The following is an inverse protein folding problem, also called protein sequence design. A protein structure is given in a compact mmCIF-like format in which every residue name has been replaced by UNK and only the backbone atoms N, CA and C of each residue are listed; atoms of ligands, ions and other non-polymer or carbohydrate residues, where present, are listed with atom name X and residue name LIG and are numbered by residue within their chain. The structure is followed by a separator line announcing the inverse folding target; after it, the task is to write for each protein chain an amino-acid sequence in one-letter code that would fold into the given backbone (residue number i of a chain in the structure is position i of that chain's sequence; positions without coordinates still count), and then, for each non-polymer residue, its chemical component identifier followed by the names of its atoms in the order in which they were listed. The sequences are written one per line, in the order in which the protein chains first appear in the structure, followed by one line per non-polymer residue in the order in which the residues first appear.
data_IF_785104733631
#
_entry.id   IF_785104733631
#
_cell.length_a   1.000
_cell.length_b   1.000
_cell.length_c   1.000
_cell.angle_alpha   90.00
_cell.angle_beta   90.00
_cell.angle_gamma   90.00
#
_symmetry.space_group_name_H-M   'P 1'
#
loop_
_entity.id
_entity.type
_entity.pdbx_description
1 polymer ?
#
# COMPACT_ATOMS: atom_id res chain seq x y z
N UNK A 1 -29.56 -3.76 -4.69
CA UNK A 1 -28.69 -3.57 -5.80
C UNK A 1 -27.45 -3.75 -5.37
N UNK A 2 -26.87 -3.27 -4.41
CA UNK A 2 -25.43 -3.49 -3.69
C UNK A 2 -24.64 -4.64 -3.77
N UNK A 3 -25.62 -5.51 -2.43
CA UNK A 3 -25.21 -7.19 -2.32
C UNK A 3 -25.13 -7.74 -3.57
N UNK A 4 -26.08 -7.53 -4.73
CA UNK A 4 -26.29 -8.47 -5.98
C UNK A 4 -24.56 -8.30 -6.44
N UNK A 5 -24.53 -6.98 -6.61
CA UNK A 5 -23.01 -6.33 -7.63
C UNK A 5 -21.73 -6.82 -6.76
N UNK A 6 -21.74 -6.70 -5.10
CA UNK A 6 -20.91 -7.42 -4.07
C UNK A 6 -20.50 -8.88 -4.93
N UNK A 7 -21.81 -9.45 -4.56
CA UNK A 7 -21.60 -10.86 -4.99
C UNK A 7 -21.28 -11.68 -6.38
N UNK A 8 -21.70 -10.65 -7.33
CA UNK A 8 -20.93 -10.90 -8.65
C UNK A 8 -20.12 -10.77 -8.85
N UNK A 9 -19.63 -9.68 -7.89
CA UNK A 9 -17.61 -9.27 -8.50
C UNK A 9 -16.96 -10.29 -7.30
N UNK A 10 -17.53 -10.51 -6.62
CA UNK A 10 -16.84 -12.30 -5.44
C UNK A 10 -16.43 -13.25 -6.44
N UNK A 11 -17.57 -13.51 -7.19
CA UNK A 11 -18.05 -14.62 -7.85
C UNK A 11 -16.53 -15.17 -8.84
N UNK A 12 -16.97 -13.23 -9.56
CA UNK A 12 -15.84 -13.42 -10.81
C UNK A 12 -14.31 -13.36 -10.09
N UNK A 13 -14.45 -12.86 -8.99
CA UNK A 13 -12.55 -12.72 -8.71
C UNK A 13 -12.43 -14.77 -8.34
N UNK A 14 -13.29 -15.24 -7.62
CA UNK A 14 -13.51 -16.62 -7.42
C UNK A 14 -12.80 -17.11 -8.50
N UNK A 15 -13.42 -16.80 -9.76
CA UNK A 15 -13.24 -18.10 -11.13
C UNK A 15 -11.62 -17.50 -11.33
N UNK A 16 -11.70 -16.60 -11.32
CA UNK A 16 -10.13 -15.90 -11.63
C UNK A 16 -9.13 -16.39 -11.35
N UNK A 17 -9.21 -16.33 -9.59
CA UNK A 17 -8.20 -17.01 -8.72
C UNK A 17 -8.86 -18.73 -9.09
N UNK A 18 -9.05 -19.41 -9.36
CA UNK A 18 -9.33 -20.84 -9.54
C UNK A 18 -8.74 -21.13 -11.17
N UNK A 19 -8.78 -20.25 -11.62
CA UNK A 19 -7.87 -20.25 -12.92
C UNK A 19 -6.47 -20.12 -13.09
N UNK A 20 -6.60 -19.80 -11.93
CA UNK A 20 -4.89 -18.96 -11.51
C UNK A 20 -3.99 -20.54 -10.74
N UNK A 21 -4.66 -21.03 -9.98
CA UNK A 21 -4.62 -22.02 -9.09
C UNK A 21 -4.33 -23.68 -10.02
N UNK A 22 -5.54 -23.40 -11.36
CA UNK A 22 -5.48 -24.94 -12.00
C UNK A 22 -4.07 -24.35 -12.94
N UNK A 23 -3.73 -23.34 -13.52
CA UNK A 23 -2.57 -23.11 -14.52
C UNK A 23 -1.00 -23.72 -13.44
N UNK A 24 -0.56 -23.41 -12.37
CA UNK A 24 -0.02 -23.52 -11.95
C UNK A 24 1.67 -22.59 -12.49
N UNK A 25 0.98 -21.25 -12.78
CA UNK A 25 2.15 -20.58 -13.57
C UNK A 25 2.35 -19.02 -12.45
N UNK A 26 3.29 -19.20 -12.28
CA UNK A 26 3.99 -18.30 -11.24
C UNK A 26 3.80 -16.85 -11.71
N UNK A 27 3.77 -16.63 -13.27
CA UNK A 27 3.86 -15.36 -14.27
C UNK A 27 2.35 -14.87 -13.58
N UNK A 28 1.26 -16.19 -13.81
CA UNK A 28 0.23 -15.16 -13.55
C UNK A 28 -0.28 -14.64 -12.06
N UNK A 29 0.55 -15.28 -11.38
CA UNK A 29 0.50 -14.81 -9.55
C UNK A 29 1.13 -13.76 -10.07
N UNK A 30 1.97 -13.47 -10.46
CA UNK A 30 2.99 -12.14 -10.36
C UNK A 30 2.14 -10.87 -10.95
N UNK A 31 1.17 -11.38 -11.91
CA UNK A 31 0.63 -10.26 -13.02
C UNK A 31 -0.47 -10.06 -11.86
N UNK A 32 -0.86 -11.20 -10.93
CA UNK A 32 -2.33 -10.47 -9.95
C UNK A 32 -2.12 -10.06 -9.03
N UNK A 33 -0.60 -10.20 -8.20
CA UNK A 33 -0.06 -9.34 -7.44
C UNK A 33 0.30 -7.94 -8.09
N UNK A 34 0.77 -7.87 -9.22
CA UNK A 34 0.58 -6.82 -9.75
C UNK A 34 -0.32 -5.86 -9.88
N UNK A 35 -1.52 -6.29 -10.22
CA UNK A 35 -2.81 -5.72 -10.24
C UNK A 35 -3.27 -5.32 -8.95
N UNK A 36 -2.77 -6.08 -8.05
CA UNK A 36 -3.32 -6.28 -6.46
C UNK A 36 -2.76 -4.93 -5.72
N UNK A 37 -1.32 -4.59 -6.06
CA UNK A 37 -0.38 -3.55 -5.67
C UNK A 37 -1.51 -2.19 -6.31
N UNK A 38 -1.89 -2.20 -7.61
CA UNK A 38 -2.21 -1.60 -8.61
C UNK A 38 -3.26 -0.23 -7.56
N UNK A 39 -4.52 -1.27 -7.72
CA UNK A 39 -5.73 -1.34 -6.69
C UNK A 39 -5.38 -0.97 -5.67
N UNK A 40 -4.73 -1.45 -4.51
CA UNK A 40 -3.90 -1.14 -3.38
C UNK A 40 -4.13 0.56 -3.09
N UNK A 41 -3.34 0.62 -4.28
CA UNK A 41 -2.05 2.00 -4.42
C UNK A 41 -3.51 3.16 -4.31
N UNK A 42 -4.40 2.57 -5.23
CA UNK A 42 -5.39 3.81 -5.71
C UNK A 42 -6.20 3.71 -4.56
N UNK A 43 -6.78 2.50 -3.66
CA UNK A 43 -7.78 2.96 -2.66
C UNK A 43 -6.80 3.31 -1.25
N UNK A 44 -5.75 3.21 -1.10
CA UNK A 44 -4.86 3.86 0.07
C UNK A 44 -4.91 5.60 -0.30
N UNK A 45 -4.40 5.77 -1.31
CA UNK A 45 -4.77 7.15 -1.92
C UNK A 45 -5.96 7.70 -1.99
N UNK A 46 -6.66 6.74 -2.00
CA UNK A 46 -8.67 7.46 -1.61
C UNK A 46 -8.65 7.82 0.03
N UNK A 47 -7.90 7.11 0.91
CA UNK A 47 -8.24 7.10 2.38
C UNK A 47 -7.03 7.70 2.98
N UNK A 48 -5.88 8.08 2.04
CA UNK A 48 -5.08 9.27 2.04
C UNK A 48 -5.40 10.59 2.09
N UNK A 49 -5.98 11.90 3.04
CA UNK A 49 -6.75 12.85 2.89
C UNK A 49 -5.96 13.79 2.24
N UNK A 50 -6.08 13.85 0.84
CA UNK A 50 -5.39 15.16 0.28
C UNK A 50 -3.76 15.51 -0.23
N UNK A 51 -3.25 14.55 -0.03
CA UNK A 51 -1.79 14.23 -0.11
C UNK A 51 -1.19 13.70 -1.46
N UNK A 52 -0.93 15.01 -1.87
CA UNK A 52 -0.75 15.16 -3.57
C UNK A 52 0.52 14.69 -4.30
N UNK A 53 0.00 13.11 -5.06
CA UNK A 53 1.56 12.76 -5.52
C UNK A 53 1.89 11.20 -4.44
N UNK A 54 1.01 11.27 -4.21
CA UNK A 54 1.26 9.83 -2.95
C UNK A 54 0.95 8.77 -3.40
N UNK A 55 0.40 8.44 -5.15
CA UNK A 55 0.32 6.90 -5.29
C UNK A 55 1.59 6.24 -5.43
N UNK A 56 2.53 7.20 -6.06
CA UNK A 56 3.71 6.73 -6.39
C UNK A 56 4.51 6.09 -5.86
N UNK A 57 4.58 6.57 -4.53
CA UNK A 57 4.88 6.21 -3.29
C UNK A 57 4.48 4.98 -2.31
N UNK A 58 3.13 5.29 -2.67
CA UNK A 58 2.07 3.99 -2.31
C UNK A 58 2.59 2.95 -2.54
N UNK A 59 2.80 2.76 -4.00
CA UNK A 59 2.92 1.84 -5.28
C UNK A 59 4.17 0.84 -4.70
N UNK A 60 5.03 2.06 -4.85
CA UNK A 60 6.70 1.78 -4.25
C UNK A 60 6.20 0.55 -2.98
N UNK A 61 6.18 1.10 -1.81
CA UNK A 61 5.66 0.81 -0.57
C UNK A 61 4.89 -0.54 -0.61
N UNK A 62 4.21 -0.79 -1.18
CA UNK A 62 3.53 -1.88 -1.06
C UNK A 62 3.90 -3.11 -1.43
N UNK A 63 4.42 -2.87 -3.10
CA UNK A 63 5.41 -3.68 -4.00
C UNK A 63 6.44 -4.04 -3.28
N UNK A 64 7.42 -2.99 -2.89
CA UNK A 64 8.53 -3.64 -1.53
C UNK A 64 7.92 -4.17 -0.47
N UNK A 65 6.98 -4.28 0.36
CA UNK A 65 6.43 -4.97 1.35
C UNK A 65 5.93 -6.14 1.03
N UNK A 66 5.51 -6.25 0.11
CA UNK A 66 4.87 -7.44 -0.62
C UNK A 66 6.04 -8.70 -1.03
N UNK A 67 7.13 -7.70 -2.49
CA UNK A 67 8.21 -8.54 -2.81
C UNK A 67 8.90 -8.67 -1.94
N UNK A 68 9.23 -8.16 -0.39
CA UNK A 68 10.35 -8.50 0.39
C UNK A 68 9.59 -9.57 1.20
N UNK A 69 8.38 -9.66 1.76
CA UNK A 69 7.83 -10.98 2.35
C UNK A 69 7.50 -11.99 1.84
N UNK A 70 7.02 -11.84 0.30
CA UNK A 70 6.77 -13.24 0.20
C UNK A 70 8.29 -13.68 -1.05
N UNK A 71 9.44 -12.89 -0.82
CA UNK A 71 11.10 -13.62 -0.95
C UNK A 71 11.26 -14.54 -0.08
N UNK A 72 11.00 -13.28 1.05
CA UNK A 72 11.57 -13.76 2.40
C UNK A 72 11.32 -15.57 2.95
N UNK A 73 9.67 -15.11 2.86
CA UNK A 73 8.51 -16.67 3.03
C UNK A 73 9.27 -17.96 1.93
N UNK A 74 9.63 -17.62 0.34
CA UNK A 74 10.14 -18.70 -0.10
C UNK A 74 11.68 -18.90 0.29
N UNK A 75 12.51 -18.19 0.37
CA UNK A 75 13.49 -18.24 0.88
C UNK A 75 13.88 -19.43 2.00
N UNK A 76 13.07 -18.88 3.17
CA UNK A 76 12.81 -19.59 4.39
C UNK A 76 12.11 -21.28 4.26
N UNK A 77 11.66 -21.19 3.25
CA UNK A 77 11.14 -22.58 2.76
C UNK A 77 9.90 -22.73 3.75
N UNK A 78 8.82 -21.74 4.02
CA UNK A 78 7.85 -21.87 4.98
C UNK A 78 6.89 -22.23 4.23
N UNK A 79 6.86 -22.14 2.52
CA UNK A 79 5.46 -22.39 1.83
C UNK A 79 6.36 -22.50 0.04
N UNK A 80 5.63 -23.66 -0.16
CA UNK A 80 6.36 -24.31 -1.61
C UNK A 80 5.52 -22.95 -2.22
N UNK A 81 6.57 -22.67 -3.59
CA UNK A 81 5.78 -21.37 -4.85
C UNK A 81 4.88 -22.25 -5.15
N UNK A 82 3.63 -22.29 -4.80
CA UNK A 82 2.23 -22.61 -5.38
C UNK A 82 1.78 -21.29 -5.56
N UNK A 83 0.73 -21.11 -6.34
CA UNK A 83 -0.32 -20.04 -6.54
C UNK A 83 -1.47 -20.17 -5.39
N UNK A 84 -1.48 -21.22 -5.04
CA UNK A 84 -2.69 -21.33 -3.68
C UNK A 84 -1.87 -20.66 -2.21
N UNK A 85 -1.15 -20.95 -2.11
CA UNK A 85 0.03 -20.08 -1.05
C UNK A 85 0.21 -18.67 -1.25
N UNK A 86 0.94 -18.34 -2.20
CA UNK A 86 1.20 -16.87 -2.86
C UNK A 86 0.66 -15.89 -2.94
N UNK A 87 -0.93 -16.82 -3.31
CA UNK A 87 -1.77 -15.46 -3.46
C UNK A 87 -2.92 -15.07 -2.31
N UNK A 88 -3.02 -15.98 -1.67
CA UNK A 88 -3.85 -15.33 0.12
C UNK A 88 -2.34 -14.24 0.65
N UNK A 89 -1.40 -14.84 1.30
CA UNK A 89 -0.31 -14.28 1.51
C UNK A 89 -0.18 -13.07 0.69
N UNK A 90 0.08 -12.56 -0.61
CA UNK A 90 0.64 -11.43 -0.67
C UNK A 90 -0.31 -10.64 -1.05
N UNK A 91 -2.05 -11.11 -0.89
CA UNK A 91 -3.15 -10.40 -0.39
C UNK A 91 -3.13 -9.83 0.90
N UNK A 92 -3.00 -10.44 1.79
CA UNK A 92 -2.79 -10.36 3.51
C UNK A 92 -1.94 -8.89 3.62
N UNK A 93 -0.50 -9.24 3.00
CA UNK A 93 0.61 -8.33 3.09
C UNK A 93 -0.07 -6.90 2.17
N UNK A 94 -0.39 -6.96 1.23
CA UNK A 94 -0.71 -5.97 0.28
C UNK A 94 -1.84 -4.90 1.11
N UNK A 95 -2.87 -5.71 1.41
CA UNK A 95 -3.82 -5.31 2.89
C UNK A 95 -3.69 -4.91 4.24
N UNK A 96 -2.70 -5.11 4.58
CA UNK A 96 -1.41 -4.54 5.72
C UNK A 96 -1.01 -2.94 5.18
N UNK A 97 -0.35 -3.45 4.22
CA UNK A 97 0.43 -2.63 3.81
C UNK A 97 -0.22 -1.12 3.40
N UNK A 98 -1.39 -0.82 2.93
CA UNK A 98 -2.50 -0.63 2.67
C UNK A 98 -3.04 0.11 3.62
N UNK A 99 -3.04 -0.60 4.17
CA UNK A 99 -3.96 0.46 5.95
C UNK A 99 -2.51 1.06 6.06
N UNK A 100 -1.28 0.71 6.67
CA UNK A 100 -0.14 1.25 7.46
C UNK A 100 0.20 2.57 6.50
N UNK A 101 0.29 2.42 5.20
CA UNK A 101 0.67 3.55 4.35
C UNK A 101 -0.51 4.66 4.57
N UNK A 102 -1.81 4.31 4.47
CA UNK A 102 -2.95 5.35 4.52
C UNK A 102 -2.81 5.88 6.02
N UNK A 103 -2.83 4.83 7.20
CA UNK A 103 -2.00 5.97 8.21
C UNK A 103 -1.60 6.88 8.37
N UNK A 104 0.11 6.22 7.91
CA UNK A 104 1.19 7.09 7.75
C UNK A 104 0.98 8.49 7.45
N UNK A 105 0.44 8.14 6.13
CA UNK A 105 0.02 9.80 5.11
C UNK A 105 -1.31 10.77 5.96
N UNK A 106 -2.09 10.07 6.78
CA UNK A 106 -2.74 10.57 7.02
C UNK A 106 -2.23 11.46 8.59
N UNK A 107 -1.55 10.94 9.57
CA UNK A 107 -0.66 11.27 10.39
C UNK A 107 0.24 12.58 10.01
N UNK A 108 1.01 12.09 8.48
CA UNK A 108 1.74 12.84 8.64
C UNK A 108 1.01 14.51 7.84
N UNK A 109 -0.14 14.25 6.93
CA UNK A 109 -0.82 15.33 6.66
C UNK A 109 -1.25 16.02 7.96
N UNK A 110 -1.96 15.59 8.68
CA UNK A 110 -2.51 16.19 10.39
C UNK A 110 -1.13 17.21 11.03
N UNK A 111 -0.27 16.24 10.76
CA UNK A 111 1.32 17.30 11.66
C UNK A 111 1.81 18.11 10.36
N UNK A 112 1.30 17.88 9.35
CA UNK A 112 1.92 19.71 8.62
C UNK A 112 1.08 20.92 8.87
N UNK A 113 -0.43 19.80 9.03
CA UNK A 113 -1.39 20.83 9.52
C UNK A 113 -1.25 21.52 10.35
N UNK A 114 -0.64 21.32 11.32
CA UNK A 114 -1.30 21.36 12.66
C UNK A 114 0.14 22.49 13.02
N UNK A 115 1.41 22.43 11.88
CA UNK A 115 2.41 22.97 11.87
C UNK A 115 2.88 24.14 11.14
N UNK A 116 1.90 24.21 9.88
CA UNK A 116 1.58 25.12 9.13
C UNK A 116 2.32 26.31 9.31
N UNK A 117 1.64 27.49 10.36
CA UNK A 117 2.01 28.36 10.71
C UNK A 117 3.60 28.39 10.97
N UNK A 118 4.38 27.83 11.88
CA UNK A 118 6.20 27.50 11.98
C UNK A 118 6.53 26.81 10.77
N UNK A 119 6.06 26.25 9.36
CA UNK A 119 6.51 25.76 8.45
C UNK A 119 6.51 27.36 7.34
N UNK A 120 5.67 27.92 7.54
CA UNK A 120 5.32 29.21 6.65
C UNK A 120 6.37 30.18 6.70
N UNK A 121 6.59 30.36 8.43
CA UNK A 121 7.72 31.51 8.61
C UNK A 121 8.69 30.98 8.34
N UNK A 122 9.29 29.58 9.08
CA UNK A 122 10.75 28.95 8.24
C UNK A 122 10.92 28.96 6.73
N UNK A 123 10.43 29.56 5.71
CA UNK A 123 10.19 29.41 4.44
C UNK A 123 9.94 31.08 4.14
N UNK A 124 9.43 31.72 5.14
CA UNK A 124 9.77 33.01 4.81
C UNK A 124 11.26 33.85 5.23
N UNK A 125 11.50 33.11 6.19
CA UNK A 125 13.17 33.20 6.39
C UNK A 125 14.34 32.48 5.53
N UNK A 126 13.78 31.53 4.45
CA UNK A 126 14.84 31.33 3.46
C UNK A 126 14.65 30.08 3.69
N UNK A 127 14.09 28.53 4.23
CA UNK A 127 14.57 27.02 4.42
C UNK A 127 14.02 26.59 3.56
N UNK A 128 14.64 25.78 3.34
CA UNK A 128 14.01 24.70 2.15
C UNK A 128 12.74 23.78 2.21
N UNK A 129 12.10 23.61 1.63
CA UNK A 129 10.85 23.20 2.44
C UNK A 129 11.14 21.89 2.51
N UNK A 130 12.06 20.99 2.41
CA UNK A 130 12.58 19.79 3.03
C UNK A 130 13.15 20.21 4.80
N UNK A 131 13.70 21.49 4.45
CA UNK A 131 14.01 21.77 6.41
C UNK A 131 12.93 22.19 7.35
N UNK A 132 11.73 23.12 6.25
CA UNK A 132 11.25 23.01 6.83
C UNK A 132 10.32 21.91 6.99
N UNK A 133 9.80 21.24 6.76
CA UNK A 133 8.95 19.79 7.15
C UNK A 133 9.71 19.09 7.63
N UNK A 134 10.96 19.08 7.66
CA UNK A 134 11.53 17.81 8.62
C UNK A 134 11.16 17.86 9.99
N UNK A 135 10.72 18.37 10.92
CA UNK A 135 10.27 18.33 11.98
C UNK A 135 8.59 17.62 12.02
N UNK A 136 7.80 17.98 11.31
CA UNK A 136 6.46 17.51 11.21
C UNK A 136 6.67 15.88 10.63
N UNK A 137 7.51 15.57 9.71
CA UNK A 137 8.18 14.32 9.20
C UNK A 137 8.53 13.23 10.50
N UNK A 138 9.30 13.94 10.96
CA UNK A 138 10.21 13.22 12.57
C UNK A 138 8.88 12.85 13.18
N UNK A 139 8.25 13.64 13.73
CA UNK A 139 6.81 13.51 14.69
C UNK A 139 5.96 12.68 14.24
N UNK A 140 5.37 12.68 12.93
CA UNK A 140 4.47 11.63 12.17
C UNK A 140 4.71 10.34 12.11
N UNK A 141 6.54 9.88 12.31
CA UNK A 141 7.10 8.77 12.32
C UNK A 141 6.56 7.84 14.02
N UNK A 142 7.06 8.93 14.65
CA UNK A 142 7.30 8.62 16.20
C UNK A 142 5.60 7.42 16.92
N UNK A 143 5.99 6.49 17.32
CA UNK A 143 4.62 5.92 18.09
C UNK A 143 3.95 6.84 19.12
N UNK A 144 2.88 7.29 18.90
CA UNK A 144 2.25 7.79 20.32
C UNK A 144 2.02 6.79 21.46
#
# INVERSE_FOLDING_TARGET
MAVLRSFLQLTAVGYVIQAIFDSDSLWLVAGLLIVMVGLGSVTARGRAKGVPGALGPIAVALAVAAGVTLVLVLALGVFEPEPRYLVPVGGMVIGNAMTAAAVALNRLADEIRARAGLIEAMLALGATSRQAAREAVARSLRPG
#
